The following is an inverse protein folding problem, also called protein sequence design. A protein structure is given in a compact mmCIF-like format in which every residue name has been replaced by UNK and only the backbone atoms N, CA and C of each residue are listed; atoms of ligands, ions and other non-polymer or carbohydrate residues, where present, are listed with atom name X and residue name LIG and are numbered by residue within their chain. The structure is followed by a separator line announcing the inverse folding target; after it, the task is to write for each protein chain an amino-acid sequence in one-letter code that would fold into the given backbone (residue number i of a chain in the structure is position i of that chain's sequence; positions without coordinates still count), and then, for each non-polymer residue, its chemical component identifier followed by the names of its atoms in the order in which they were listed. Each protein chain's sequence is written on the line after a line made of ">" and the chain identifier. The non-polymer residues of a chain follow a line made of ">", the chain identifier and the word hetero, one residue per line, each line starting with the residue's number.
data_IF_650095404393
#
_entry.id   IF_650095404393
#
_cell.length_a   1.000
_cell.length_b   1.000
_cell.length_c   1.000
_cell.angle_alpha   90.00
_cell.angle_beta   90.00
_cell.angle_gamma   90.00
#
_symmetry.space_group_name_H-M   'P 1'
#
loop_
_entity.id
_entity.type
_entity.pdbx_description
1 polymer ?
#
# COMPACT_ATOMS: atom_id res chain seq x y z
N UNK A 1 7.33 21.67 9.69
CA UNK A 1 7.50 20.07 9.88
C UNK A 1 7.94 19.58 11.24
N UNK A 2 6.49 19.29 11.94
CA UNK A 2 7.08 19.40 13.37
C UNK A 2 6.88 17.57 14.04
N UNK A 3 7.66 16.90 13.96
CA UNK A 3 7.22 15.97 14.65
C UNK A 3 6.64 15.86 16.17
N UNK A 4 5.39 15.15 16.30
CA UNK A 4 4.46 15.43 18.24
C UNK A 4 4.91 13.93 18.49
N UNK A 5 6.26 14.01 19.16
CA UNK A 5 6.44 12.79 20.09
C UNK A 5 5.14 12.66 21.31
N UNK A 6 3.80 11.72 20.87
CA UNK A 6 3.14 11.61 21.76
C UNK A 6 3.46 10.82 23.60
N UNK A 7 4.13 11.81 24.79
CA UNK A 7 4.52 11.23 25.55
C UNK A 7 4.22 9.76 26.22
N UNK A 8 3.01 9.40 25.92
CA UNK A 8 2.25 8.51 26.80
C UNK A 8 2.14 7.21 26.22
N UNK A 9 2.49 7.00 24.74
CA UNK A 9 2.73 5.83 24.13
C UNK A 9 4.16 5.32 23.31
N UNK A 10 4.81 6.58 23.57
CA UNK A 10 6.01 6.01 22.75
C UNK A 10 5.81 5.80 21.36
N UNK A 11 5.63 6.72 20.79
CA UNK A 11 5.11 6.32 19.42
C UNK A 11 5.19 7.90 18.53
N UNK A 12 5.51 7.90 17.15
CA UNK A 12 6.17 8.91 16.23
C UNK A 12 4.65 8.96 15.31
N UNK A 13 4.09 10.02 15.29
CA UNK A 13 3.29 10.90 14.29
C UNK A 13 3.70 11.66 13.48
N UNK A 14 3.16 11.34 11.83
CA UNK A 14 3.40 13.24 11.20
C UNK A 14 2.12 13.49 11.31
N UNK A 15 2.31 14.81 11.53
CA UNK A 15 1.01 15.28 11.31
C UNK A 15 1.35 16.39 10.15
N UNK A 16 0.49 16.85 9.55
CA UNK A 16 0.61 17.10 8.09
C UNK A 16 -1.12 17.91 8.63
N UNK A 17 -0.36 19.82 8.95
CA UNK A 17 -1.72 20.66 8.14
C UNK A 17 -1.28 21.01 7.09
N UNK A 18 -2.32 20.23 5.53
CA UNK A 18 -1.92 21.04 4.46
C UNK A 18 -3.64 21.71 4.54
N UNK A 19 -4.06 22.80 4.26
CA UNK A 19 -5.29 23.24 3.98
C UNK A 19 -6.81 23.16 5.61
N UNK A 20 -6.88 23.99 6.02
CA UNK A 20 -8.01 23.73 6.86
C UNK A 20 -9.53 22.58 6.41
N UNK A 21 -9.15 22.23 5.63
CA UNK A 21 -10.17 21.30 5.07
C UNK A 21 -9.94 19.65 5.35
N UNK A 22 -8.49 19.36 5.33
CA UNK A 22 -8.09 18.02 5.32
C UNK A 22 -8.36 17.63 6.99
N UNK A 23 -8.59 16.12 6.59
CA UNK A 23 -8.50 15.62 7.96
C UNK A 23 -7.10 15.23 8.03
N UNK A 24 -6.86 15.54 10.02
CA UNK A 24 -6.04 15.07 10.36
C UNK A 24 -5.22 13.53 9.91
N UNK A 25 -4.32 13.25 9.02
CA UNK A 25 -3.70 11.90 9.02
C UNK A 25 -3.00 11.79 9.92
N UNK A 26 -2.91 11.06 11.44
CA UNK A 26 -2.06 10.25 11.73
C UNK A 26 -1.98 9.06 11.10
N UNK A 27 0.07 9.11 10.50
CA UNK A 27 0.67 8.05 9.75
C UNK A 27 0.90 7.70 11.47
N UNK A 28 1.29 6.25 11.84
CA UNK A 28 2.00 5.77 12.65
C UNK A 28 3.27 5.21 11.90
N UNK A 29 4.28 5.76 12.28
CA UNK A 29 5.73 5.31 11.97
C UNK A 29 6.33 4.38 12.38
N UNK A 30 6.49 3.61 12.18
CA UNK A 30 7.18 2.40 12.67
C UNK A 30 8.63 1.65 11.89
N UNK A 31 9.39 2.06 13.09
CA UNK A 31 10.82 1.78 12.86
C UNK A 31 11.35 0.51 12.63
N UNK A 32 10.18 -0.92 13.16
CA UNK A 32 11.27 -1.76 12.80
C UNK A 32 11.44 -2.32 11.52
N UNK A 33 12.72 -3.21 11.48
CA UNK A 33 12.89 -3.56 9.84
C UNK A 33 12.52 -3.80 9.09
N UNK A 34 12.24 -3.82 7.75
CA UNK A 34 11.92 -4.79 6.57
C UNK A 34 11.64 -5.90 6.74
N UNK A 35 10.28 -6.50 6.94
CA UNK A 35 10.39 -8.32 7.00
C UNK A 35 9.47 -8.15 8.32
N UNK A 36 9.33 -7.21 9.47
CA UNK A 36 8.98 -7.44 10.61
C UNK A 36 7.74 -7.74 10.58
N UNK A 37 6.72 -7.51 9.58
CA UNK A 37 5.48 -7.26 9.48
C UNK A 37 4.97 -8.15 8.31
N UNK A 38 5.65 -9.12 8.06
CA UNK A 38 5.69 -9.98 6.99
C UNK A 38 4.47 -11.00 7.22
N UNK A 39 3.79 -11.46 6.47
CA UNK A 39 2.43 -12.09 6.20
C UNK A 39 2.83 -13.60 6.63
N UNK A 40 2.37 -14.69 7.45
CA UNK A 40 2.87 -15.87 7.78
C UNK A 40 1.53 -16.88 7.55
N UNK A 41 1.73 -17.94 7.72
CA UNK A 41 0.38 -19.23 7.48
C UNK A 41 -0.92 -18.79 6.49
N UNK A 42 -1.73 -19.29 7.19
CA UNK A 42 -3.18 -18.99 6.13
C UNK A 42 -2.96 -18.02 5.11
N UNK A 43 -2.47 -16.34 6.00
CA UNK A 43 -2.74 -14.97 5.26
C UNK A 43 -2.31 -14.86 4.17
N UNK A 44 -0.33 -15.55 4.31
CA UNK A 44 0.46 -15.28 3.56
C UNK A 44 -0.11 -16.72 2.14
N UNK A 45 -0.89 -17.59 2.81
CA UNK A 45 -1.17 -18.30 1.51
C UNK A 45 -1.92 -17.29 0.52
N UNK A 46 -3.01 -17.15 1.48
CA UNK A 46 -4.22 -16.74 0.54
C UNK A 46 -3.72 -15.39 -0.10
N UNK A 47 -2.96 -14.64 -0.27
CA UNK A 47 -1.87 -13.10 -0.12
C UNK A 47 -1.60 -13.93 -1.71
N UNK A 48 -0.67 -14.69 -1.19
CA UNK A 48 0.16 -15.66 -2.44
C UNK A 48 -0.74 -16.03 -3.90
N UNK A 49 -1.85 -16.33 -3.39
CA UNK A 49 -3.32 -16.82 -4.16
C UNK A 49 -3.60 -15.72 -5.07
N UNK A 50 -3.63 -14.12 -4.53
CA UNK A 50 -4.30 -13.63 -4.67
C UNK A 50 -3.30 -12.44 -5.55
N UNK A 51 -1.86 -12.70 -5.35
CA UNK A 51 -1.09 -12.34 -6.61
C UNK A 51 -1.25 -12.83 -8.07
N UNK A 52 -1.70 -14.59 -8.13
CA UNK A 52 -1.75 -14.96 -8.79
C UNK A 52 -3.21 -14.93 -9.95
N UNK A 53 -3.88 -14.35 -9.43
CA UNK A 53 -5.35 -14.75 -9.83
C UNK A 53 -5.13 -13.64 -11.39
N UNK A 54 -5.94 -14.45 -12.33
CA UNK A 54 -5.92 -13.56 -13.75
C UNK A 54 -7.03 -11.88 -13.74
N UNK A 55 -5.72 -11.21 -14.54
CA UNK A 55 -6.29 -9.94 -14.48
C UNK A 55 -7.74 -9.78 -15.64
N UNK A 56 -8.71 -10.64 -15.33
CA UNK A 56 -10.36 -10.30 -15.31
C UNK A 56 -11.27 -9.94 -14.09
N UNK A 57 -12.57 -9.99 -15.00
CA UNK A 57 -13.57 -9.66 -13.86
C UNK A 57 -13.54 -10.80 -12.44
N UNK A 58 -13.38 -12.09 -12.80
CA UNK A 58 -13.60 -13.06 -12.20
C UNK A 58 -12.74 -12.80 -10.89
N UNK A 59 -11.09 -13.20 -11.72
CA UNK A 59 -9.93 -12.98 -10.57
C UNK A 59 -9.87 -11.26 -9.83
N UNK A 60 -10.94 -10.45 -10.51
CA UNK A 60 -10.97 -9.09 -9.08
C UNK A 60 -12.20 -9.43 -8.07
N UNK A 61 -12.94 -10.10 -8.48
CA UNK A 61 -13.89 -10.27 -7.31
C UNK A 61 -13.16 -11.66 -6.72
N UNK A 62 -12.65 -12.33 -7.11
CA UNK A 62 -11.76 -13.40 -6.35
C UNK A 62 -10.88 -12.55 -5.38
N UNK A 63 -10.08 -11.80 -5.81
CA UNK A 63 -8.89 -11.21 -5.06
C UNK A 63 -9.80 -10.14 -3.86
N UNK A 64 -10.55 -9.68 -3.98
CA UNK A 64 -11.62 -8.78 -3.31
C UNK A 64 -11.83 -9.39 -1.95
N UNK A 65 -12.43 -10.34 -2.68
CA UNK A 65 -12.70 -11.70 -1.05
C UNK A 65 -11.46 -12.24 -0.46
N UNK A 66 -10.19 -12.19 -0.89
CA UNK A 66 -9.38 -12.72 -0.93
C UNK A 66 -8.71 -11.89 0.45
N UNK A 67 -8.42 -10.42 -0.03
CA UNK A 67 -8.23 -9.33 0.40
C UNK A 67 -9.01 -9.26 1.93
N UNK A 68 -10.41 -9.32 1.64
CA UNK A 68 -11.50 -9.24 3.14
C UNK A 68 -11.34 -10.46 4.34
N UNK A 69 -10.73 -11.59 3.58
CA UNK A 69 -10.34 -12.43 4.54
C UNK A 69 -8.80 -12.00 5.41
N UNK A 70 -8.01 -11.54 4.74
CA UNK A 70 -6.27 -11.72 4.76
C UNK A 70 -6.98 -10.28 6.08
N UNK A 71 -7.34 -9.52 5.79
CA UNK A 71 -7.32 -8.25 6.48
C UNK A 71 -8.79 -7.84 7.49
N UNK A 72 -9.22 -9.53 7.70
CA UNK A 72 -9.69 -9.43 9.12
C UNK A 72 -9.19 -9.53 10.18
N UNK A 73 -9.26 -8.96 11.36
CA UNK A 73 -8.66 -8.49 12.53
C UNK A 73 -8.09 -7.07 12.62
N UNK A 74 -8.35 -6.45 11.82
CA UNK A 74 -7.86 -4.91 11.43
C UNK A 74 -6.55 -5.23 11.35
N UNK A 75 -5.88 -5.76 10.51
CA UNK A 75 -4.42 -6.09 10.24
C UNK A 75 -3.73 -5.05 10.03
N UNK A 76 -3.16 -3.93 10.37
CA UNK A 76 -2.79 -2.51 10.20
C UNK A 76 -1.28 -2.45 9.45
N UNK A 77 -0.22 -3.04 9.62
CA UNK A 77 1.23 -3.05 8.86
C UNK A 77 1.18 -4.38 7.88
N UNK A 78 1.62 -4.38 6.92
CA UNK A 78 2.12 -5.71 5.89
C UNK A 78 3.53 -5.26 5.18
N UNK A 79 4.76 -5.78 5.54
CA UNK A 79 5.80 -5.58 4.82
C UNK A 79 5.63 -6.90 3.70
N UNK A 80 5.23 -6.26 2.50
CA UNK A 80 5.27 -7.39 1.25
C UNK A 80 5.94 -6.79 -0.27
N UNK A 81 6.07 -7.25 -1.48
CA UNK A 81 6.97 -7.11 -2.98
C UNK A 81 5.87 -7.34 -3.78
N UNK A 82 4.36 -7.06 -4.05
CA UNK A 82 3.58 -7.13 -5.07
C UNK A 82 4.11 -7.22 -6.46
N UNK A 83 4.78 -5.66 -6.53
CA UNK A 83 5.56 -5.34 -8.15
C UNK A 83 6.85 -5.63 -8.06
N UNK A 84 8.21 -6.47 -7.63
CA UNK A 84 8.81 -6.20 -7.05
C UNK A 84 9.86 -5.56 -6.31
N UNK A 85 9.29 -4.41 -5.92
CA UNK A 85 9.38 -3.50 -4.82
C UNK A 85 9.61 -3.59 -3.23
N UNK A 86 10.23 -3.17 -2.22
CA UNK A 86 10.26 -4.03 -1.17
C UNK A 86 9.05 -2.45 -0.39
N UNK A 87 7.98 -2.93 0.07
CA UNK A 87 6.83 -1.73 0.27
C UNK A 87 6.19 -2.11 1.55
N UNK A 88 5.83 -1.07 2.03
CA UNK A 88 5.44 -1.45 3.73
C UNK A 88 4.30 -0.98 3.99
N UNK A 89 2.67 -1.75 3.35
CA UNK A 89 1.34 -1.16 3.44
C UNK A 89 0.85 -0.68 4.80
N UNK A 90 -0.49 0.03 4.67
CA UNK A 90 -1.24 0.22 5.93
C UNK A 90 -2.64 0.46 4.98
N UNK A 91 -2.85 -1.00 5.27
CA UNK A 91 -4.37 -1.27 4.58
C UNK A 91 -5.21 -1.16 5.35
N UNK A 92 -5.27 -0.20 6.68
CA UNK A 92 -6.98 0.16 7.23
C UNK A 92 -6.75 1.54 6.58
N UNK A 93 -5.81 2.27 6.59
CA UNK A 93 -5.44 3.57 6.41
C UNK A 93 -5.63 4.31 4.92
N UNK A 94 -5.10 3.57 4.23
CA UNK A 94 -4.90 3.91 2.63
C UNK A 94 -5.40 2.54 1.45
N UNK A 95 -6.32 3.38 0.57
CA UNK A 95 -7.44 2.22 -0.16
C UNK A 95 -6.38 1.63 -1.59
N UNK A 96 -5.21 2.95 -1.77
CA UNK A 96 -4.65 2.17 -2.68
C UNK A 96 -3.38 1.44 -2.61
N UNK A 97 -3.02 1.15 -1.18
CA UNK A 97 -2.38 -0.42 -0.39
C UNK A 97 -3.20 -1.14 -0.33
N UNK A 98 -4.65 -1.28 -0.31
CA UNK A 98 -4.97 -2.06 -0.32
C UNK A 98 -5.28 -2.87 -1.31
N UNK A 99 -4.82 -2.08 -2.91
CA UNK A 99 -5.30 -2.58 -3.74
C UNK A 99 -3.77 -2.97 -4.71
N UNK A 100 -3.04 -2.37 -4.03
CA UNK A 100 -1.49 -2.23 -4.79
C UNK A 100 -1.23 -4.03 -3.91
N UNK A 101 -0.93 -4.06 -2.71
CA UNK A 101 -1.07 -5.38 -2.09
C UNK A 101 -1.78 -6.52 -2.27
N UNK A 102 -3.09 -6.77 -3.16
CA UNK A 102 -3.79 -7.60 -3.49
C UNK A 102 -4.12 -7.86 -4.72
N UNK A 103 -4.22 -6.49 -5.11
CA UNK A 103 -4.94 -6.82 -6.42
C UNK A 103 -3.68 -5.75 -7.62
N UNK A 104 -2.32 -6.23 -7.93
CA UNK A 104 -1.54 -5.34 -8.64
C UNK A 104 -1.78 -5.52 -10.07
N UNK A 105 -2.04 -6.67 -10.34
CA UNK A 105 -2.69 -6.90 -11.84
C UNK A 105 -3.82 -5.83 -12.30
N UNK A 106 -4.15 -5.47 -11.41
CA UNK A 106 -5.49 -4.31 -12.06
C UNK A 106 -5.18 -3.39 -11.63
N UNK A 107 -3.63 -2.70 -11.11
CA UNK A 107 -3.58 -0.94 -10.30
C UNK A 107 -2.88 -0.72 -11.38
N UNK A 108 -3.19 0.58 -11.71
CA UNK A 108 -2.80 1.43 -12.90
C UNK A 108 -2.01 0.96 -13.96
N UNK A 109 -2.57 -0.28 -14.28
CA UNK A 109 -2.06 -0.71 -15.33
C UNK A 109 -1.51 -0.54 -16.41
N UNK A 110 -2.85 0.50 -16.82
CA UNK A 110 -2.81 1.60 -18.62
C UNK A 110 -2.03 2.78 -18.37
N UNK A 111 -1.98 3.08 -16.98
CA UNK A 111 -1.13 4.53 -16.74
C UNK A 111 0.24 3.92 -16.76
N UNK A 112 0.28 3.01 -16.13
CA UNK A 112 1.86 2.05 -16.22
C UNK A 112 2.62 2.09 -17.78
N UNK A 113 1.62 1.46 -18.49
CA UNK A 113 1.75 1.07 -20.23
C UNK A 113 1.88 2.33 -21.00
N UNK A 114 1.00 3.30 -20.38
CA UNK A 114 1.27 4.85 -21.23
C UNK A 114 2.51 5.56 -20.82
N UNK A 115 2.83 5.49 -19.46
CA UNK A 115 4.11 6.06 -19.40
C UNK A 115 5.57 5.67 -19.59
N UNK A 116 5.19 4.16 -20.07
CA UNK A 116 6.25 3.11 -20.65
C UNK A 116 6.71 3.60 -21.72
N UNK A 117 5.44 4.04 -22.49
CA UNK A 117 5.40 4.00 -23.72
C UNK A 117 6.29 5.66 -23.80
N UNK A 118 5.63 6.55 -23.22
CA UNK A 118 5.88 8.09 -23.20
C UNK A 118 7.23 8.26 -22.66
N UNK A 119 7.63 8.00 -21.67
CA UNK A 119 9.11 7.78 -20.45
C UNK A 119 10.69 7.41 -22.11
N UNK A 120 10.94 8.83 -21.96
CA UNK A 120 12.46 8.46 -22.29
C UNK A 120 13.71 8.49 -21.46
N UNK A 121 15.02 8.29 -21.71
CA UNK A 121 16.00 8.34 -20.63
C UNK A 121 16.15 9.53 -19.99
N UNK A 122 16.10 10.91 -21.04
CA UNK A 122 16.52 12.53 -20.56
C UNK A 122 15.05 12.97 -20.46
N UNK A 123 13.78 12.04 -20.26
CA UNK A 123 12.31 12.60 -19.89
C UNK A 123 12.44 13.33 -18.07
N UNK A 124 11.78 14.42 -17.88
CA UNK A 124 11.88 14.59 -16.64
C UNK A 124 10.46 14.10 -16.54
N UNK A 125 9.76 13.43 -15.05
CA UNK A 125 8.52 12.88 -14.64
C UNK A 125 8.38 13.77 -13.48
N UNK A 126 7.09 14.18 -13.28
CA UNK A 126 6.59 14.81 -12.02
C UNK A 126 5.21 13.64 -11.89
N UNK A 127 5.54 12.83 -10.86
CA UNK A 127 4.08 12.61 -10.02
C UNK A 127 3.74 13.30 -8.79
N UNK A 128 2.63 14.30 -9.33
CA UNK A 128 1.59 14.86 -7.99
C UNK A 128 0.87 14.18 -7.33
N UNK A 129 1.34 14.00 -6.13
CA UNK A 129 0.46 12.94 -5.18
C UNK A 129 0.81 11.41 -4.96
N UNK A 130 1.82 10.69 -5.90
CA UNK A 130 2.47 9.75 -5.66
C UNK A 130 2.22 8.67 -4.67
N UNK A 131 1.95 9.00 -3.47
CA UNK A 131 1.68 8.22 -2.39
C UNK A 131 2.73 7.03 -2.37
N UNK A 132 2.49 5.94 -2.72
CA UNK A 132 3.30 4.72 -2.87
C UNK A 132 4.81 4.81 -3.70
N UNK A 133 4.40 5.56 -4.65
CA UNK A 133 5.70 5.65 -5.46
C UNK A 133 4.23 5.93 -7.10
#
# INVERSE_FOLDING_TARGET
>A
MNLLTDVDRGRNYLNFKFCPYVYSMKFELRNEPYGHYKLKGYRKMLYDLAQQLPANFIGKKLGLVLRKIVLQNKLRVVDADPIGFRLRFYPLDNLGDRFMLFLPQFYEKTEFELIEQMLKADSVFVDIGANAG
#
